data_IF_862508263818
#
_entry.id   IF_862508263818
#
_cell.length_a   1.000
_cell.length_b   1.000
_cell.length_c   1.000
_cell.angle_alpha   90.00
_cell.angle_beta   90.00
_cell.angle_gamma   90.00
#
_symmetry.space_group_name_H-M   'P 1'
#
loop_
_entity.id
_entity.type
_entity.pdbx_description
1 polymer ?
#
# COMPACT_ATOMS: atom_id res chain seq x y z
N UNK A 1 -6.54 -10.61 3.40
CA UNK A 1 -5.89 -9.64 4.67
C UNK A 1 -5.92 -8.41 4.87
N UNK A 2 -6.24 -8.10 5.64
CA UNK A 2 -6.78 -6.23 6.33
C UNK A 2 -5.52 -5.62 7.10
N UNK A 3 -4.98 -4.92 6.89
CA UNK A 3 -3.81 -4.22 7.83
C UNK A 3 -4.38 -2.72 8.34
N UNK A 4 -4.54 -2.57 9.16
CA UNK A 4 -4.66 -0.92 9.61
C UNK A 4 -3.36 -0.62 10.09
N UNK A 5 -3.11 0.72 10.07
CA UNK A 5 -2.10 2.00 10.34
C UNK A 5 -2.65 2.82 10.82
N UNK A 6 -2.30 3.75 11.36
CA UNK A 6 -1.74 5.45 11.43
C UNK A 6 -0.85 5.97 10.94
N UNK A 7 -0.64 7.31 10.14
CA UNK A 7 0.01 8.01 10.04
C UNK A 7 -0.63 9.28 9.64
N UNK A 8 0.80 9.95 10.31
CA UNK A 8 0.20 11.42 9.89
C UNK A 8 0.54 12.45 8.79
N UNK A 9 -0.58 12.95 8.62
CA UNK A 9 -0.72 13.73 7.15
C UNK A 9 -1.15 15.37 8.11
N UNK A 10 -0.03 16.26 7.64
CA UNK A 10 -0.50 17.39 7.55
C UNK A 10 -0.69 17.67 9.33
N UNK A 11 0.48 17.20 9.98
CA UNK A 11 0.67 17.09 11.53
C UNK A 11 -0.80 16.76 12.26
N UNK A 12 -2.02 15.54 11.53
CA UNK A 12 -3.27 14.95 12.06
C UNK A 12 -3.09 13.79 11.98
N UNK A 13 -2.95 12.68 12.69
CA UNK A 13 -2.84 11.30 12.64
C UNK A 13 -3.97 10.86 12.09
N UNK A 14 -3.97 9.95 10.87
CA UNK A 14 -5.03 9.74 10.02
C UNK A 14 -5.06 7.90 10.02
N UNK A 15 -5.98 7.49 10.08
CA UNK A 15 -6.37 5.63 9.53
C UNK A 15 -6.14 5.39 8.47
N UNK A 16 -5.22 4.22 7.94
CA UNK A 16 -5.43 3.38 6.88
C UNK A 16 -5.56 1.90 6.66
N UNK A 17 -6.11 1.78 5.61
CA UNK A 17 -6.03 0.38 5.49
C UNK A 17 -4.96 -0.04 4.67
N UNK A 18 -4.51 -1.09 4.79
CA UNK A 18 -3.83 -2.11 3.46
C UNK A 18 -4.35 -3.39 3.54
N UNK A 19 -4.69 -3.94 1.97
CA UNK A 19 -5.28 -5.19 1.47
C UNK A 19 -4.45 -5.75 0.59
N UNK A 20 -4.37 -6.95 0.01
CA UNK A 20 -3.89 -7.77 -0.92
C UNK A 20 -5.72 -7.76 -1.97
N UNK A 21 -5.45 -7.33 -2.78
CA UNK A 21 -6.30 -7.32 -3.70
C UNK A 21 -6.01 -8.82 -4.45
N UNK A 22 -7.46 -9.56 -4.76
CA UNK A 22 -7.67 -10.60 -5.55
C UNK A 22 -8.07 -10.24 -7.22
N UNK A 23 -7.28 -10.79 -7.36
CA UNK A 23 -7.62 -10.89 -9.36
C UNK A 23 -7.12 -11.20 -10.50
N UNK A 24 -6.89 -12.48 -10.23
CA UNK A 24 -5.97 -13.02 -11.57
C UNK A 24 -5.03 -12.45 -11.96
N UNK A 25 -4.38 -11.71 -11.74
CA UNK A 25 -3.06 -10.72 -11.94
C UNK A 25 -2.11 -11.02 -11.39
N UNK A 26 -1.05 -10.05 -11.10
CA UNK A 26 0.15 -10.21 -10.09
C UNK A 26 -0.65 -9.44 -8.98
N UNK A 27 0.15 -10.19 -7.88
CA UNK A 27 -0.27 -9.53 -6.44
C UNK A 27 -0.33 -8.47 -6.95
N UNK A 28 -1.34 -7.72 -5.84
CA UNK A 28 -1.26 -6.19 -5.77
C UNK A 28 -2.01 -5.93 -3.82
N UNK A 29 -1.10 -4.70 -3.01
CA UNK A 29 -1.35 -4.48 -2.18
C UNK A 29 -2.11 -2.66 -2.50
N UNK A 30 -3.99 -2.06 -2.24
CA UNK A 30 -4.44 -1.15 -2.28
C UNK A 30 -4.44 -0.76 -1.11
N UNK A 31 -3.57 0.26 -0.86
CA UNK A 31 -4.09 1.22 0.29
C UNK A 31 -5.01 1.82 0.26
N UNK A 32 -6.01 1.74 1.55
CA UNK A 32 -6.90 2.78 1.15
C UNK A 32 -7.32 3.65 2.50
N UNK A 33 -7.97 4.45 2.70
CA UNK A 33 -8.48 5.78 3.52
C UNK A 33 -9.32 4.19 4.80
N UNK A 34 -9.37 4.29 5.87
CA UNK A 34 -10.33 3.24 7.11
C UNK A 34 -11.82 4.08 7.06
N UNK A 35 -11.71 5.09 6.86
CA UNK A 35 -13.02 5.88 7.01
C UNK A 35 -13.77 5.89 6.10
N UNK A 36 -13.49 6.28 4.73
CA UNK A 36 -14.39 5.90 3.29
C UNK A 36 -14.25 5.11 2.27
N UNK A 37 -13.18 4.23 2.93
CA UNK A 37 -13.02 3.18 1.69
C UNK A 37 -12.28 3.80 0.69
N UNK A 38 -11.75 5.15 0.61
CA UNK A 38 -11.18 5.28 -0.94
C UNK A 38 -9.70 5.24 -0.41
N UNK A 39 -9.27 3.99 -2.01
CA UNK A 39 -8.41 4.11 -2.67
C UNK A 39 -6.85 4.92 -2.49
N UNK A 40 -5.95 4.94 -2.67
CA UNK A 40 -4.85 6.54 -2.30
C UNK A 40 -3.95 5.33 -3.13
N UNK A 41 -3.34 4.46 -2.81
CA UNK A 41 -2.11 3.79 -3.17
C UNK A 41 -2.05 2.33 -3.98
N UNK A 42 -1.74 1.71 -4.91
CA UNK A 42 -1.82 0.32 -5.47
C UNK A 42 0.15 0.19 -5.60
N UNK A 43 -0.02 -1.11 -5.25
CA UNK A 43 1.63 -1.32 -4.54
C UNK A 43 1.52 -2.62 -5.22
N UNK A 44 2.06 -2.89 -6.51
CA UNK A 44 2.67 -4.24 -7.28
C UNK A 44 3.24 -4.81 -7.11
N UNK A 45 3.27 -6.15 -7.21
CA UNK A 45 4.19 -7.31 -6.79
C UNK A 45 5.49 -7.14 -8.39
N UNK A 46 5.45 -6.85 -8.87
CA UNK A 46 6.02 -6.50 -10.50
C UNK A 46 7.32 -6.44 -10.42
N UNK A 47 8.29 -5.59 -9.55
CA UNK A 47 9.32 -5.47 -9.19
C UNK A 47 10.48 -6.35 -8.75
N UNK A 48 8.94 -7.28 -8.23
CA UNK A 48 10.27 -7.90 -7.08
C UNK A 48 10.92 -9.08 -7.80
N UNK A 49 12.28 -9.55 -7.88
CA UNK A 49 13.29 -9.93 -8.55
C UNK A 49 13.77 -11.30 -7.63
N UNK A 50 13.59 -12.67 -7.83
CA UNK A 50 14.63 -13.77 -7.58
C UNK A 50 14.21 -14.02 -5.85
N UNK A 51 15.23 -13.66 -4.92
CA UNK A 51 15.59 -14.10 -3.55
C UNK A 51 14.05 -13.44 -2.51
N UNK A 52 13.71 -11.87 -2.68
CA UNK A 52 12.66 -11.40 -2.24
C UNK A 52 11.54 -12.22 -2.71
N UNK A 53 11.33 -12.86 -3.57
CA UNK A 53 9.66 -13.41 -3.76
C UNK A 53 9.19 -13.95 -2.46
N UNK A 54 10.75 -15.09 -2.34
CA UNK A 54 10.48 -15.86 -1.00
C UNK A 54 10.20 -15.51 0.22
N UNK A 55 10.63 -14.10 0.32
CA UNK A 55 9.89 -13.00 1.73
C UNK A 55 8.83 -13.07 1.49
N UNK A 56 8.17 -12.38 0.42
CA UNK A 56 7.16 -12.20 -0.03
C UNK A 56 5.84 -12.86 -0.36
N UNK A 57 6.28 -14.38 0.01
CA UNK A 57 5.62 -15.39 -0.50
C UNK A 57 4.41 -15.66 0.86
N UNK A 58 5.14 -14.79 2.19
CA UNK A 58 4.07 -14.43 2.94
C UNK A 58 3.21 -13.21 2.98
N UNK A 59 1.93 -13.28 2.93
CA UNK A 59 1.16 -12.18 2.63
C UNK A 59 1.31 -11.20 3.28
N UNK A 60 1.40 -11.20 4.99
CA UNK A 60 1.94 -10.55 5.55
C UNK A 60 3.24 -9.42 5.37
N UNK A 61 4.26 -9.92 4.98
CA UNK A 61 5.27 -9.11 4.71
C UNK A 61 4.84 -7.90 3.47
N UNK A 62 3.88 -8.98 2.10
CA UNK A 62 3.96 -7.90 1.41
C UNK A 62 3.51 -6.43 1.82
N UNK A 63 2.43 -6.86 2.70
CA UNK A 63 1.60 -5.98 3.10
C UNK A 63 2.56 -5.07 3.99
N UNK A 64 3.58 -5.32 4.81
CA UNK A 64 4.32 -4.67 5.48
C UNK A 64 4.88 -3.62 4.67
N UNK A 65 5.59 -4.13 3.79
CA UNK A 65 6.58 -3.60 2.55
C UNK A 65 5.72 -2.61 2.25
N UNK A 66 4.51 -3.08 1.13
CA UNK A 66 4.06 -2.07 0.73
C UNK A 66 3.29 -0.94 1.44
N UNK A 67 3.37 -0.92 2.60
CA UNK A 67 3.03 0.08 3.39
C UNK A 67 3.83 1.08 3.73
N UNK A 68 5.26 0.30 3.80
CA UNK A 68 6.55 1.05 4.25
C UNK A 68 6.77 1.52 3.40
N UNK A 69 6.95 1.53 2.04
CA UNK A 69 7.62 1.43 0.56
C UNK A 69 6.32 3.24 0.68
N UNK A 70 4.78 3.13 0.88
CA UNK A 70 4.08 4.06 0.43
C UNK A 70 4.54 5.23 1.48
N UNK A 71 4.74 4.76 2.75
CA UNK A 71 5.16 6.31 3.72
C UNK A 71 6.37 6.58 3.27
N UNK A 72 7.59 6.05 2.77
CA UNK A 72 9.11 6.14 2.47
C UNK A 72 9.12 7.30 1.49
N UNK A 73 8.10 6.83 0.46
CA UNK A 73 8.08 7.37 -0.92
C UNK A 73 6.75 8.98 -0.74
N UNK A 74 6.24 8.83 0.17
CA UNK A 74 4.84 10.02 0.60
C UNK A 74 3.52 9.60 -0.93
N UNK A 75 3.50 8.52 -0.70
CA UNK A 75 2.40 8.38 -2.03
C UNK A 75 0.87 8.68 -1.55
N UNK A 76 0.88 8.08 0.13
CA UNK A 76 -0.31 8.53 0.83
C UNK A 76 -0.61 10.31 0.68
N UNK A 77 0.42 10.92 1.06
CA UNK A 77 0.22 12.59 0.72
C UNK A 77 -0.01 13.05 -0.28
N UNK A 78 1.11 12.61 -1.46
CA UNK A 78 0.88 13.36 -2.83
C UNK A 78 -0.53 12.58 -3.32
N UNK A 79 -1.16 11.08 -3.09
CA UNK A 79 -2.32 10.61 -3.62
C UNK A 79 -3.49 12.03 -2.75
N UNK A 80 -3.04 12.37 -1.42
CA UNK A 80 -4.03 13.33 -1.37
C UNK A 80 -4.04 14.63 -1.38
N UNK A 81 -3.04 15.58 -1.52
CA UNK A 81 -2.98 16.56 -2.22
C UNK A 81 -3.22 16.59 -3.51
N UNK A 82 -3.04 15.45 -4.87
CA UNK A 82 -3.37 15.33 -5.86
C UNK A 82 -5.05 14.89 -6.53
N UNK A 83 -5.73 14.09 -5.58
CA UNK A 83 -6.84 13.22 -6.00
C UNK A 83 -6.66 12.39 -6.44
N UNK A 84 -5.40 12.43 -7.34
CA UNK A 84 -5.06 10.54 -8.02
C UNK A 84 -4.28 9.74 -7.11
N UNK A 85 -5.02 8.41 -7.75
CA UNK A 85 -4.61 6.80 -7.11
C UNK A 85 -2.70 6.82 -7.87
N UNK A 86 -2.30 6.88 -6.69
CA UNK A 86 -0.71 6.34 -6.84
C UNK A 86 -0.59 4.79 -7.17
N UNK A 87 0.62 4.66 -7.87
CA UNK A 87 0.86 3.14 -8.22
C UNK A 87 2.38 3.04 -8.48
N UNK A 88 2.76 2.58 -8.10
CA UNK A 88 4.44 1.29 -8.00
C UNK A 88 4.31 0.42 -8.10
N UNK A 89 5.80 -0.39 -7.83
CA UNK A 89 5.86 -1.18 -8.47
C UNK A 89 6.55 -1.63 -6.47
N UNK A 90 6.86 -2.99 -5.78
CA UNK A 90 7.60 -3.42 -4.62
C UNK A 90 8.84 -3.19 -5.22
#
# INVERSE_FOLDING_TARGET
MIQTFEQTIGGQPMQFCASIADGGGPQRVIISRADSAESLVIVDATGIIGAIRAEVEAPENFVADAVRKAQQEALIERALETGEVQTTSL
#
